data_IF_214110148691
#
_entry.id   IF_214110148691
#
_cell.length_a   1.000
_cell.length_b   1.000
_cell.length_c   1.000
_cell.angle_alpha   90.00
_cell.angle_beta   90.00
_cell.angle_gamma   90.00
#
_symmetry.space_group_name_H-M   'P 1'
#
loop_
_entity.id
_entity.type
_entity.pdbx_description
1 polymer ?
#
# COMPACT_ATOMS: atom_id res chain seq x y z
N UNK A 1 -20.99 -24.75 6.15
CA UNK A 1 -20.98 -22.90 6.00
C UNK A 1 -22.04 -21.85 5.39
N UNK A 2 -23.25 -22.78 5.78
CA UNK A 2 -24.49 -21.86 5.59
C UNK A 2 -25.46 -21.67 6.39
N UNK A 3 -25.01 -22.06 7.62
CA UNK A 3 -25.78 -21.98 9.10
C UNK A 3 -26.16 -21.05 9.81
N UNK A 4 -25.00 -20.09 9.42
CA UNK A 4 -24.62 -18.69 9.96
C UNK A 4 -25.00 -17.41 8.51
N UNK A 5 -25.80 -16.75 9.34
CA UNK A 5 -25.98 -15.55 9.00
C UNK A 5 -25.16 -14.19 9.11
N UNK A 6 -25.28 -13.26 8.62
CA UNK A 6 -24.79 -12.08 8.75
C UNK A 6 -25.17 -11.71 10.12
N UNK A 7 -26.20 -12.04 10.91
CA UNK A 7 -27.26 -11.62 12.06
C UNK A 7 -26.24 -12.40 13.18
N UNK A 8 -26.04 -13.20 12.76
CA UNK A 8 -24.74 -14.42 13.93
C UNK A 8 -23.77 -13.96 14.21
N UNK A 9 -23.37 -13.06 13.32
CA UNK A 9 -22.03 -12.52 13.24
C UNK A 9 -22.22 -11.05 14.18
N UNK A 10 -22.91 -10.61 13.64
CA UNK A 10 -23.31 -9.24 14.58
C UNK A 10 -23.56 -9.50 16.29
N UNK A 11 -24.66 -10.57 16.78
CA UNK A 11 -24.63 -11.15 18.10
C UNK A 11 -22.76 -11.58 18.50
N UNK A 12 -22.04 -12.32 17.47
CA UNK A 12 -20.76 -13.00 18.22
C UNK A 12 -19.71 -11.33 18.27
N UNK A 13 -20.31 -10.05 17.53
CA UNK A 13 -19.54 -9.12 17.70
C UNK A 13 -19.99 -8.43 19.02
N UNK A 14 -21.43 -8.10 19.21
CA UNK A 14 -22.19 -7.91 20.38
C UNK A 14 -21.78 -8.36 21.61
N UNK A 15 -21.60 -9.50 21.62
CA UNK A 15 -21.26 -10.39 22.62
C UNK A 15 -19.95 -10.28 23.22
N UNK A 16 -18.89 -9.85 22.50
CA UNK A 16 -17.14 -9.85 22.88
C UNK A 16 -17.36 -8.32 23.58
N UNK A 17 -18.29 -7.65 22.46
CA UNK A 17 -17.97 -5.81 23.06
C UNK A 17 -18.72 -5.52 24.42
N UNK A 18 -19.80 -6.41 24.64
CA UNK A 18 -20.27 -6.71 26.28
C UNK A 18 -19.63 -6.88 27.02
N UNK A 19 -18.79 -8.08 26.80
CA UNK A 19 -18.09 -8.61 27.93
C UNK A 19 -16.46 -8.32 27.86
N UNK A 20 -15.53 -7.41 26.74
CA UNK A 20 -14.75 -6.60 26.97
C UNK A 20 -14.44 -5.62 27.24
N UNK A 21 -14.04 -5.45 29.05
CA UNK A 21 -14.52 -4.50 29.53
C UNK A 21 -12.84 -2.96 29.09
N UNK A 22 -12.38 -3.51 28.85
CA UNK A 22 -11.15 -2.82 28.17
C UNK A 22 -11.13 -2.49 26.61
N UNK A 23 -11.88 -2.50 25.96
CA UNK A 23 -12.08 -2.60 24.48
C UNK A 23 -10.93 -2.66 23.65
N UNK A 24 -10.43 -3.55 23.64
CA UNK A 24 -9.23 -4.33 22.48
C UNK A 24 -9.72 -4.14 21.29
N UNK A 25 -8.86 -3.95 20.10
CA UNK A 25 -9.02 -4.11 19.06
C UNK A 25 -10.34 -4.83 18.39
N UNK A 26 -10.60 -4.86 17.53
CA UNK A 26 -11.85 -5.62 17.01
C UNK A 26 -12.07 -5.54 16.06
N UNK A 27 -12.29 -6.47 15.14
CA UNK A 27 -12.39 -6.95 13.51
C UNK A 27 -13.14 -8.05 13.11
N UNK A 28 -13.56 -8.23 11.59
CA UNK A 28 -13.70 -8.97 11.35
C UNK A 28 -12.95 -9.56 9.51
N UNK A 29 -12.08 -10.70 9.62
CA UNK A 29 -11.25 -11.37 8.83
C UNK A 29 -12.13 -11.96 7.45
N UNK A 30 -12.18 -11.46 6.93
CA UNK A 30 -13.12 -11.76 5.56
C UNK A 30 -12.64 -13.26 4.96
N UNK A 31 -13.15 -14.18 4.56
CA UNK A 31 -12.44 -15.08 3.39
C UNK A 31 -12.95 -14.62 2.12
N UNK A 32 -14.07 -14.78 1.88
CA UNK A 32 -14.81 -14.49 0.79
C UNK A 32 -15.64 -13.29 0.59
N UNK A 33 -16.41 -13.00 1.40
CA UNK A 33 -17.59 -12.01 1.77
C UNK A 33 -16.97 -11.25 2.79
N UNK A 34 -17.04 -9.69 2.55
CA UNK A 34 -16.67 -8.42 2.93
C UNK A 34 -17.97 -8.63 4.41
N UNK A 35 -17.04 -8.07 5.44
CA UNK A 35 -17.99 -7.55 6.60
C UNK A 35 -18.10 -6.13 6.72
N UNK A 36 -19.12 -5.77 6.73
CA UNK A 36 -19.56 -4.31 7.29
C UNK A 36 -19.00 -3.53 8.00
N UNK A 37 -17.52 -3.06 7.60
CA UNK A 37 -16.33 -2.13 8.59
C UNK A 37 -17.17 -1.11 8.98
N UNK A 38 -18.22 -0.89 8.40
CA UNK A 38 -19.03 0.92 9.21
C UNK A 38 -19.27 0.64 10.18
N UNK A 39 -19.99 -0.59 11.28
CA UNK A 39 -20.16 -0.83 12.13
C UNK A 39 -19.36 0.00 13.50
N UNK A 40 -20.15 0.49 14.48
CA UNK A 40 -19.43 1.29 15.23
C UNK A 40 -18.08 -0.14 16.22
N UNK A 41 -18.52 -0.93 16.55
CA UNK A 41 -17.51 -2.16 17.36
C UNK A 41 -16.50 -2.13 16.92
N UNK A 42 -16.37 -2.03 14.98
CA UNK A 42 -15.33 -2.65 14.50
C UNK A 42 -14.28 -1.63 14.62
N UNK A 43 -12.98 -1.59 14.93
CA UNK A 43 -12.06 -0.57 15.40
C UNK A 43 -11.19 -0.59 13.76
N UNK A 44 -11.03 -1.02 13.18
CA UNK A 44 -10.11 -1.01 11.86
C UNK A 44 -10.93 -2.36 10.91
N UNK A 45 -10.15 -1.98 9.69
CA UNK A 45 -10.99 -2.98 8.71
C UNK A 45 -9.47 -4.47 8.68
N UNK A 46 -10.34 -5.52 8.57
CA UNK A 46 -9.47 -6.63 8.46
C UNK A 46 -9.57 -7.30 7.25
N UNK A 47 -9.02 -7.10 6.00
CA UNK A 47 -9.16 -7.25 4.70
C UNK A 47 -8.20 -8.36 4.38
N UNK A 48 -8.94 -9.47 3.66
CA UNK A 48 -8.47 -10.86 2.80
C UNK A 48 -8.21 -10.84 1.36
N UNK A 49 -7.27 -9.94 0.57
CA UNK A 49 -7.64 -9.80 -0.85
C UNK A 49 -5.97 -8.83 -1.57
N UNK A 50 -6.11 -9.22 -2.84
CA UNK A 50 -4.95 -8.83 -3.46
C UNK A 50 -4.72 -7.66 -4.09
N UNK A 51 -6.24 -7.06 -3.45
CA UNK A 51 -6.74 -5.76 -4.45
C UNK A 51 -5.79 -4.24 -3.37
N UNK A 52 -4.67 -4.59 -3.14
CA UNK A 52 -3.87 -3.46 -2.30
C UNK A 52 -4.35 -2.00 -2.95
N UNK A 53 -4.50 -1.67 -4.52
CA UNK A 53 -4.59 -0.38 -4.67
C UNK A 53 -5.79 0.03 -4.09
N UNK A 54 -6.75 -0.34 -3.46
CA UNK A 54 -7.93 0.39 -2.79
C UNK A 54 -7.75 0.70 -1.37
N UNK A 55 -6.61 0.70 -0.90
CA UNK A 55 -6.31 0.83 0.52
C UNK A 55 -6.66 2.48 0.82
N UNK A 56 -6.41 3.21 0.16
CA UNK A 56 -6.76 4.36 0.24
C UNK A 56 -8.36 4.66 0.48
N UNK A 57 -9.12 4.13 -0.94
CA UNK A 57 -10.51 4.07 -1.13
C UNK A 57 -11.05 3.57 0.20
N UNK A 58 -10.50 2.39 1.09
CA UNK A 58 -11.05 1.83 2.23
C UNK A 58 -10.47 2.75 3.29
N UNK A 59 -9.38 3.28 3.58
CA UNK A 59 -9.10 4.59 4.63
C UNK A 59 -10.64 5.83 4.63
N UNK A 60 -10.63 6.34 3.54
CA UNK A 60 -11.41 7.15 3.07
C UNK A 60 -13.31 7.03 3.24
N UNK A 61 -13.33 5.52 2.78
CA UNK A 61 -14.72 5.56 3.35
C UNK A 61 -14.84 5.13 4.22
N UNK A 62 -14.12 4.26 5.06
CA UNK A 62 -14.45 4.13 6.49
C UNK A 62 -13.98 4.80 7.82
N UNK A 63 -13.08 5.55 7.56
CA UNK A 63 -12.35 6.51 8.47
C UNK A 63 -11.27 5.44 9.75
N UNK A 64 -11.50 4.52 9.36
CA UNK A 64 -10.74 3.73 9.89
C UNK A 64 -9.02 2.84 9.64
N UNK A 65 -8.31 2.69 10.39
CA UNK A 65 -7.32 1.54 9.59
C UNK A 65 -7.52 1.16 8.95
N UNK A 66 -6.60 0.55 8.13
CA UNK A 66 -6.59 -0.71 6.71
C UNK A 66 -5.85 -1.52 7.03
N UNK A 67 -5.86 -2.74 7.71
CA UNK A 67 -4.68 -3.71 7.18
C UNK A 67 -5.29 -4.94 5.71
N UNK A 68 -4.01 -5.50 5.70
CA UNK A 68 -4.71 -5.95 4.53
C UNK A 68 -4.23 -7.29 5.25
N UNK A 69 -4.63 -7.94 6.34
CA UNK A 69 -4.57 -9.31 6.66
C UNK A 69 -4.38 -10.56 6.68
N UNK A 70 -4.81 -10.43 4.83
CA UNK A 70 -4.17 -11.45 4.54
C UNK A 70 -4.17 -11.13 2.57
N UNK A 71 -3.32 -11.26 1.82
CA UNK A 71 -2.97 -10.89 0.80
C UNK A 71 -1.87 -12.19 -0.25
N UNK A 72 -2.46 -12.69 -0.22
CA UNK A 72 -0.85 -14.46 -1.03
C UNK A 72 0.04 -14.46 0.48
N UNK A 73 0.91 -15.22 0.27
CA UNK A 73 1.87 -15.78 1.02
C UNK A 73 2.84 -16.10 0.36
N UNK A 74 3.70 -15.80 0.78
CA UNK A 74 5.28 -16.30 0.33
C UNK A 74 5.71 -17.46 0.19
N UNK A 75 6.29 -18.49 -0.87
CA UNK A 75 5.66 -19.77 -0.90
C UNK A 75 6.16 -20.48 -2.12
N UNK A 76 5.32 -21.98 -2.05
CA UNK A 76 5.85 -22.67 -2.92
C UNK A 76 4.99 -23.84 -3.27
N UNK A 77 3.45 -23.69 -2.38
CA UNK A 77 2.51 -24.53 -2.32
C UNK A 77 1.70 -24.59 -3.85
N UNK A 78 0.48 -25.59 -3.59
CA UNK A 78 -0.13 -25.74 -4.96
C UNK A 78 -1.47 -24.65 -4.92
N UNK A 79 -1.55 -24.06 -3.97
CA UNK A 79 -2.83 -23.23 -4.01
C UNK A 79 -2.03 -21.68 -4.14
N UNK A 80 -2.99 -20.65 -5.26
CA UNK A 80 -2.76 -19.27 -5.22
C UNK A 80 -2.46 -18.54 -4.22
N UNK A 81 -3.41 -18.90 -3.06
CA UNK A 81 -3.02 -18.03 -1.96
C UNK A 81 -1.97 -17.97 -1.38
N UNK A 82 -0.78 -19.20 -1.78
CA UNK A 82 0.48 -19.48 -0.85
C UNK A 82 1.56 -19.61 -1.89
N UNK A 83 1.85 -19.00 -3.16
CA UNK A 83 2.76 -19.73 -3.84
C UNK A 83 3.72 -17.98 -4.59
N UNK A 84 3.40 -17.03 -4.01
CA UNK A 84 3.94 -16.29 -4.14
C UNK A 84 5.20 -15.87 -4.15
N UNK A 85 6.42 -14.87 -5.05
CA UNK A 85 7.78 -14.49 -4.46
C UNK A 85 7.85 -14.10 -3.22
N UNK A 86 9.25 -14.01 -2.73
CA UNK A 86 9.69 -13.23 -1.54
C UNK A 86 9.56 -12.05 -2.37
N UNK A 87 9.84 -11.40 -3.66
CA UNK A 87 9.71 -10.09 -3.97
C UNK A 87 8.39 -9.19 -4.04
N UNK A 88 7.57 -10.51 -5.08
CA UNK A 88 6.08 -10.07 -5.21
C UNK A 88 5.50 -9.75 -2.95
N UNK A 89 5.81 -10.74 -2.55
CA UNK A 89 5.50 -10.10 -1.06
C UNK A 89 6.10 -8.98 -0.77
N UNK A 90 7.26 -8.60 -0.44
CA UNK A 90 7.53 -7.45 -0.54
C UNK A 90 7.39 -5.88 -1.40
N UNK A 91 6.85 -6.15 -2.43
CA UNK A 91 6.07 -5.44 -3.37
C UNK A 91 4.72 -4.80 -2.75
N UNK A 92 3.90 -5.71 -2.79
CA UNK A 92 2.64 -5.49 -1.59
C UNK A 92 2.53 -5.00 -0.37
N UNK A 93 3.94 -5.16 0.16
CA UNK A 93 4.25 -4.42 1.36
C UNK A 93 4.77 -3.22 1.48
N UNK A 94 5.37 -2.91 0.26
CA UNK A 94 5.31 -1.64 -0.04
C UNK A 94 4.45 -0.69 -0.78
N UNK A 95 3.63 -1.58 -1.46
CA UNK A 95 2.22 -1.00 -1.86
C UNK A 95 1.26 -0.14 -0.45
N UNK A 96 1.28 -0.88 0.30
CA UNK A 96 0.16 -0.94 1.14
C UNK A 96 0.56 0.39 2.37
N UNK A 97 1.85 0.15 2.54
CA UNK A 97 2.65 0.76 3.88
C UNK A 97 2.73 2.26 3.23
N UNK A 98 3.06 2.66 1.63
CA UNK A 98 3.64 3.76 1.46
C UNK A 98 1.86 4.31 1.38
N UNK A 99 0.60 4.08 1.62
CA UNK A 99 -0.72 4.61 1.66
C UNK A 99 -0.78 4.44 2.48
N UNK A 100 -0.25 4.71 3.87
CA UNK A 100 -0.63 4.50 5.29
C UNK A 100 -1.48 3.19 5.96
N UNK A 101 -1.51 1.90 4.94
CA UNK A 101 -2.20 0.50 5.28
C UNK A 101 -1.43 0.01 6.13
N UNK A 102 -1.74 -1.18 6.63
CA UNK A 102 -1.31 -2.20 7.09
C UNK A 102 -1.09 -3.29 6.76
N UNK A 103 -0.02 -4.48 6.58
CA UNK A 103 -0.49 -5.62 5.68
C UNK A 103 0.48 -6.34 7.31
N UNK A 104 -0.28 -7.58 7.26
CA UNK A 104 0.17 -9.10 7.71
C UNK A 104 0.97 -10.12 7.14
N UNK A 105 2.39 -10.37 7.63
CA UNK A 105 2.64 -11.47 6.63
C UNK A 105 2.63 -12.88 6.73
N UNK A 106 2.98 -13.69 5.93
CA UNK A 106 2.73 -15.50 6.11
C UNK A 106 3.66 -15.63 5.07
N UNK A 107 4.08 -16.82 5.36
CA UNK A 107 4.75 -17.81 4.55
C UNK A 107 4.17 -19.49 4.43
N UNK A 108 4.91 -20.04 3.02
CA UNK A 108 3.91 -21.11 2.89
C UNK A 108 4.89 -22.17 1.75
N UNK A 109 6.35 -22.75 2.27
CA UNK A 109 6.93 -23.22 1.73
C UNK A 109 6.60 -24.79 2.47
N UNK A 110 6.45 -25.39 1.18
CA UNK A 110 6.93 -26.93 1.28
C UNK A 110 8.17 -27.54 2.38
N UNK A 111 7.91 -28.26 2.37
CA UNK A 111 9.17 -28.60 3.73
C UNK A 111 9.22 -30.38 4.03
N UNK A 112 10.24 -30.89 3.95
CA UNK A 112 10.83 -32.13 4.49
C UNK A 112 9.87 -32.69 5.71
N UNK A 113 9.83 -31.53 6.53
CA UNK A 113 9.15 -31.87 8.12
C UNK A 113 7.46 -31.52 8.09
N UNK A 114 6.66 -31.36 6.83
CA UNK A 114 6.01 -31.15 6.65
C UNK A 114 5.10 -29.58 7.52
N UNK A 115 5.87 -29.02 7.87
CA UNK A 115 5.87 -27.53 8.88
C UNK A 115 5.59 -26.48 7.38
N UNK A 116 4.13 -25.88 7.36
CA UNK A 116 3.72 -24.89 6.71
C UNK A 116 4.07 -23.91 8.08
N UNK A 117 4.62 -22.60 8.13
CA UNK A 117 4.70 -21.83 9.11
C UNK A 117 3.45 -21.12 9.20
N UNK A 118 2.60 -20.67 8.17
CA UNK A 118 1.54 -20.21 8.38
C UNK A 118 0.43 -21.24 9.30
N UNK A 119 0.30 -21.83 9.60
CA UNK A 119 -0.50 -22.87 9.98
C UNK A 119 0.02 -23.31 11.68
N UNK A 120 1.63 -23.77 11.25
CA UNK A 120 2.05 -24.63 12.37
C UNK A 120 3.27 -23.58 13.11
N UNK A 121 3.69 -22.62 12.81
CA UNK A 121 4.68 -21.74 13.47
C UNK A 121 6.24 -22.24 12.80
N UNK A 122 7.24 -21.56 13.54
CA UNK A 122 8.45 -22.39 13.81
C UNK A 122 9.54 -21.49 13.00
N UNK A 123 10.23 -21.71 12.14
CA UNK A 123 11.27 -20.97 11.59
C UNK A 123 10.83 -20.42 9.71
N UNK A 124 10.98 -19.47 9.99
CA UNK A 124 10.93 -18.11 8.42
C UNK A 124 12.33 -18.77 7.57
N UNK A 125 11.76 -19.07 6.46
CA UNK A 125 12.44 -19.60 4.93
C UNK A 125 12.33 -18.50 3.63
N UNK A 126 11.27 -18.11 3.67
CA UNK A 126 11.48 -16.78 2.77
C UNK A 126 12.37 -15.85 2.67
N UNK A 127 12.25 -15.08 1.69
CA UNK A 127 13.16 -13.91 1.60
C UNK A 127 12.68 -11.96 2.12
N UNK A 128 10.87 -12.29 1.93
CA UNK A 128 10.55 -11.03 2.42
C UNK A 128 10.83 -10.72 4.21
N UNK A 129 10.68 -11.38 4.53
CA UNK A 129 10.60 -10.97 5.95
C UNK A 129 12.01 -10.17 6.57
N UNK A 130 12.91 -10.33 5.83
CA UNK A 130 13.90 -9.26 6.14
C UNK A 130 14.39 -8.00 5.26
N UNK A 131 13.39 -8.14 3.94
CA UNK A 131 12.56 -6.84 3.71
C UNK A 131 11.71 -6.11 4.26
N UNK A 132 10.07 -6.83 4.95
CA UNK A 132 9.41 -6.68 5.59
C UNK A 132 10.12 -5.90 6.97
N UNK A 133 11.22 -6.22 7.44
CA UNK A 133 12.01 -5.53 8.76
C UNK A 133 12.52 -4.18 8.35
N UNK A 134 13.14 -4.58 7.27
CA UNK A 134 13.49 -2.99 6.46
C UNK A 134 12.80 -1.76 6.10
N UNK A 135 11.57 -2.25 5.42
CA UNK A 135 10.42 -1.06 5.86
C UNK A 135 10.05 -1.01 6.97
N UNK A 136 9.62 -1.68 7.97
CA UNK A 136 9.24 -1.61 9.34
C UNK A 136 10.43 -0.50 10.02
N UNK A 137 11.57 -0.75 9.74
CA UNK A 137 12.53 -0.07 10.75
C UNK A 137 12.75 1.74 9.15
N UNK A 138 12.65 1.57 8.36
CA UNK A 138 12.02 2.49 7.47
C UNK A 138 10.97 3.62 8.27
N UNK A 139 9.75 3.14 7.98
CA UNK A 139 8.48 3.58 8.45
C UNK A 139 8.77 4.24 9.94
N UNK A 140 9.33 3.43 11.06
CA UNK A 140 9.81 4.45 12.33
C UNK A 140 10.69 5.56 12.04
N UNK A 141 11.21 5.68 11.63
CA UNK A 141 12.27 6.18 11.56
C UNK A 141 12.28 7.76 10.44
N UNK A 142 10.57 7.65 9.85
CA UNK A 142 9.40 8.62 9.19
C UNK A 142 9.25 9.71 10.99
N UNK A 143 9.02 11.19 10.36
CA UNK A 143 8.93 12.24 11.05
C UNK A 143 7.36 11.86 12.07
N UNK A 144 6.09 11.19 10.95
CA UNK A 144 4.98 10.52 11.45
C UNK A 144 4.56 9.53 10.45
N UNK A 145 3.29 8.64 10.94
CA UNK A 145 2.84 7.73 10.00
C UNK A 145 2.37 8.43 8.83
N UNK A 146 2.32 7.34 7.56
CA UNK A 146 2.29 7.82 5.90
C UNK A 146 0.78 8.44 5.97
N UNK A 147 0.49 9.32 5.50
CA UNK A 147 -1.20 9.61 5.11
C UNK A 147 -1.15 9.42 3.58
N UNK A 148 -2.35 8.65 2.23
CA UNK A 148 -2.45 8.76 1.46
C UNK A 148 -1.87 9.79 0.76
N UNK A 149 -1.11 10.23 -0.12
CA UNK A 149 -0.44 11.12 -0.76
C UNK A 149 -0.76 10.89 -2.37
N UNK A 150 -1.92 11.74 -2.71
CA UNK A 150 -2.31 11.97 -4.22
C UNK A 150 -1.58 13.40 -4.84
N UNK A 151 -0.50 13.09 -6.09
CA UNK A 151 0.44 13.85 -6.47
C UNK A 151 -0.56 15.19 -7.06
N UNK A 152 0.01 16.21 -6.66
CA UNK A 152 -1.04 17.62 -7.44
C UNK A 152 -0.53 17.14 -9.16
N UNK A 153 -1.90 17.65 -9.97
CA UNK A 153 -2.12 17.52 -11.01
C UNK A 153 -1.81 19.23 -11.38
N UNK A 154 -0.67 19.43 -11.14
CA UNK A 154 0.22 20.82 -11.92
C UNK A 154 -0.32 20.76 -13.32
N UNK A 155 -0.49 22.11 -14.11
CA UNK A 155 -0.92 22.13 -15.00
C UNK A 155 -0.04 22.76 -16.03
N UNK A 156 1.47 22.85 -15.60
CA UNK A 156 2.75 23.22 -15.94
C UNK A 156 3.24 22.60 -17.02
N UNK A 157 2.98 21.35 -16.94
CA UNK A 157 3.60 20.50 -18.14
C UNK A 157 2.46 20.32 -19.28
N UNK A 158 1.36 21.19 -19.78
CA UNK A 158 0.29 21.37 -20.54
C UNK A 158 1.41 22.48 -21.72
N UNK A 159 2.27 23.26 -21.59
CA UNK A 159 2.70 23.56 -22.52
C UNK A 159 2.67 23.25 -24.16
N UNK A 160 2.57 22.16 -24.20
CA UNK A 160 2.07 21.17 -25.55
C UNK A 160 1.14 21.22 -26.02
N UNK A 161 -0.26 21.61 -25.17
CA UNK A 161 -1.92 22.40 -25.86
C UNK A 161 -2.29 23.16 -25.03
N UNK A 162 -1.30 24.81 -25.55
CA UNK A 162 -2.00 26.06 -25.16
C UNK A 162 -3.42 25.89 -25.58
N UNK A 163 -4.69 25.58 -25.33
CA UNK A 163 -5.69 25.90 -25.65
C UNK A 163 -6.69 25.52 -24.24
N UNK A 164 -7.51 27.11 -23.99
CA UNK A 164 -8.10 27.52 -22.98
C UNK A 164 -9.40 26.42 -23.05
N UNK A 165 -9.18 25.35 -23.66
CA UNK A 165 -10.06 23.47 -24.01
C UNK A 165 -9.50 23.08 -22.83
N UNK A 166 -10.46 22.07 -22.14
CA UNK A 166 -10.09 21.32 -21.10
C UNK A 166 -8.97 19.92 -21.73
N UNK A 167 -7.96 19.98 -21.45
CA UNK A 167 -7.18 18.72 -22.13
C UNK A 167 -8.41 17.58 -22.40
N UNK A 168 -8.02 16.67 -23.58
CA UNK A 168 -9.50 15.57 -23.78
C UNK A 168 -8.63 14.76 -23.71
N UNK A 169 -7.52 14.10 -22.91
CA UNK A 169 -7.30 13.00 -21.88
C UNK A 169 -7.93 13.28 -20.71
N UNK A 170 -7.59 14.51 -20.20
CA UNK A 170 -8.79 14.82 -18.51
C UNK A 170 -10.22 14.39 -18.81
N UNK A 171 -10.54 14.98 -20.08
CA UNK A 171 -12.08 14.53 -20.46
C UNK A 171 -12.31 13.25 -20.48
N UNK A 172 -11.45 12.60 -20.79
CA UNK A 172 -11.75 10.94 -21.14
C UNK A 172 -11.63 10.57 -19.59
N UNK A 173 -10.81 10.82 -19.05
CA UNK A 173 -10.53 9.94 -17.67
C UNK A 173 -12.00 9.86 -16.75
N UNK A 174 -12.42 11.97 -16.86
CA UNK A 174 -13.23 11.86 -16.11
C UNK A 174 -14.86 11.04 -16.57
N UNK A 175 -14.49 10.67 -17.88
CA UNK A 175 -16.32 10.00 -18.33
C UNK A 175 -16.15 8.62 -18.02
N UNK A 176 -15.04 8.16 -17.89
CA UNK A 176 -15.13 6.43 -17.18
C UNK A 176 -15.69 6.01 -16.27
N UNK A 177 -16.50 4.94 -17.06
CA UNK A 177 -17.53 4.39 -15.90
C UNK A 177 -16.69 3.26 -14.64
N UNK A 178 -17.07 2.77 -13.81
CA UNK A 178 -16.73 2.24 -12.77
C UNK A 178 -15.50 1.51 -12.78
N UNK A 179 -16.02 0.26 -13.80
CA UNK A 179 -15.29 -0.79 -14.15
C UNK A 179 -14.30 -0.28 -14.92
N UNK A 180 -14.29 0.87 -15.83
CA UNK A 180 -13.15 0.79 -16.65
C UNK A 180 -12.10 1.96 -15.42
N UNK A 181 -12.64 2.74 -14.22
CA UNK A 181 -12.24 3.27 -13.80
C UNK A 181 -11.00 2.36 -12.43
N UNK A 182 -11.98 1.10 -12.04
CA UNK A 182 -10.60 -0.07 -11.59
C UNK A 182 -9.60 -0.50 -12.31
N UNK A 183 -10.15 -0.57 -13.42
CA UNK A 183 -9.12 -1.34 -14.53
C UNK A 183 -7.60 0.03 -14.66
N UNK A 184 -8.06 1.15 -14.67
CA UNK A 184 -7.19 1.94 -14.89
C UNK A 184 -6.01 2.16 -13.44
N UNK A 185 -7.15 2.28 -12.64
CA UNK A 185 -6.52 2.11 -11.06
C UNK A 185 -5.80 1.48 -10.63
N UNK A 186 -5.82 -0.07 -11.34
CA UNK A 186 -5.26 -1.55 -10.99
C UNK A 186 -3.63 -1.53 -11.95
N UNK A 187 -4.05 -0.62 -12.85
CA UNK A 187 -2.85 -0.31 -13.81
C UNK A 187 -1.71 0.76 -13.18
N UNK A 188 -2.43 1.74 -13.31
CA UNK A 188 -2.20 3.24 -12.73
C UNK A 188 -1.29 3.03 -11.23
N UNK A 189 -2.20 2.67 -10.53
CA UNK A 189 -1.90 2.63 -8.85
C UNK A 189 -0.78 2.89 -8.50
N UNK A 190 -1.34 4.36 -7.80
CA UNK A 190 -0.56 5.58 -7.74
C UNK A 190 -0.30 5.07 -5.86
N UNK A 191 0.69 5.01 -5.62
CA UNK A 191 1.71 4.75 -4.53
C UNK A 191 2.25 5.93 -4.02
N UNK A 192 1.49 6.97 -3.82
CA UNK A 192 2.28 7.89 -2.89
C UNK A 192 1.59 8.02 -1.18
N UNK A 193 1.89 8.30 -0.44
CA UNK A 193 2.41 8.55 1.00
C UNK A 193 2.96 9.73 1.38
N UNK A 194 2.72 10.54 2.40
CA UNK A 194 3.83 12.00 2.99
C UNK A 194 3.34 11.79 4.65
N UNK A 195 4.12 12.68 4.85
CA UNK A 195 3.93 13.20 6.40
C UNK A 195 3.79 14.18 6.78
N UNK A 196 2.88 15.20 6.18
CA UNK A 196 1.99 16.53 6.33
C UNK A 196 3.55 17.08 4.85
N UNK A 197 4.04 18.21 4.67
CA UNK A 197 5.26 18.91 4.18
C UNK A 197 6.41 18.41 4.50
N UNK A 198 6.56 17.33 5.76
CA UNK A 198 8.24 16.95 5.91
C UNK A 198 8.75 16.28 4.89
N UNK A 199 7.97 15.28 4.50
CA UNK A 199 8.09 13.47 3.72
C UNK A 199 7.20 13.85 2.10
N UNK A 200 7.44 13.53 1.18
CA UNK A 200 6.76 12.70 0.26
C UNK A 200 7.30 11.49 -0.45
N UNK A 201 6.66 10.48 0.02
CA UNK A 201 7.35 9.14 -0.89
C UNK A 201 6.66 8.27 -2.10
N UNK A 202 6.86 8.28 -3.06
CA UNK A 202 5.95 7.63 -4.44
C UNK A 202 7.11 6.17 -4.92
N UNK A 203 6.35 4.97 -4.16
CA UNK A 203 6.64 3.66 -4.21
C UNK A 203 5.80 3.47 -5.98
N UNK A 204 7.33 2.82 -7.20
CA UNK A 204 6.64 2.21 -8.25
C UNK A 204 6.11 1.04 -8.82
N UNK A 205 6.13 -0.09 -7.68
CA UNK A 205 6.16 -1.11 -7.87
C UNK A 205 6.47 -2.05 -8.72
N UNK A 206 5.95 -2.27 -9.99
CA UNK A 206 6.44 -3.13 -10.52
C UNK A 206 6.99 -2.24 -11.95
N UNK A 207 6.70 -0.52 -11.99
CA UNK A 207 6.48 -0.09 -13.05
C UNK A 207 8.25 -0.07 -13.09
N UNK A 208 9.21 0.03 -14.34
CA UNK A 208 10.56 -0.34 -14.65
C UNK A 208 10.95 1.35 -14.76
N UNK A 209 10.19 2.03 -14.66
CA UNK A 209 10.64 3.90 -14.71
C UNK A 209 12.36 3.50 -15.37
N UNK A 210 12.18 4.47 -15.83
CA UNK A 210 14.19 5.45 -16.67
C UNK A 210 13.96 6.59 -16.24
N UNK A 211 12.97 7.11 -16.46
CA UNK A 211 12.57 8.48 -16.09
C UNK A 211 11.15 8.57 -15.76
N UNK A 212 11.31 9.37 -14.39
CA UNK A 212 9.88 9.72 -13.77
C UNK A 212 10.03 10.73 -13.45
N UNK A 213 9.02 11.27 -12.34
CA UNK A 213 8.55 12.64 -11.97
C UNK A 213 8.17 12.85 -10.56
N UNK A 214 8.47 13.59 -10.00
CA UNK A 214 7.95 13.66 -8.38
C UNK A 214 7.24 15.10 -8.69
N UNK A 215 6.35 15.34 -8.17
CA UNK A 215 5.68 17.30 -7.71
C UNK A 215 5.73 17.31 -6.25
N UNK A 216 6.51 18.48 -5.81
CA UNK A 216 7.28 18.83 -4.62
C UNK A 216 6.34 20.04 -4.29
N UNK A 217 5.93 20.44 -3.02
CA UNK A 217 5.47 21.63 -2.93
C UNK A 217 6.77 22.77 -3.24
N UNK A 218 6.42 23.74 -3.78
CA UNK A 218 7.28 25.16 -4.44
C UNK A 218 8.06 25.81 -3.49
N UNK A 219 7.59 25.70 -2.20
CA UNK A 219 7.73 26.64 -0.97
C UNK A 219 8.65 26.26 -0.01
N UNK A 220 8.86 24.91 -0.32
CA UNK A 220 9.96 24.34 0.29
C UNK A 220 11.41 23.31 -0.56
N UNK A 221 12.31 23.10 -0.12
CA UNK A 221 13.29 22.20 -0.74
C UNK A 221 13.41 20.96 -0.09
N UNK A 222 13.80 20.18 -1.00
CA UNK A 222 13.49 18.49 -0.20
C UNK A 222 15.05 17.88 -0.87
N UNK A 223 15.53 17.04 -0.27
CA UNK A 223 16.51 16.18 -0.33
C UNK A 223 15.58 14.67 -1.19
N UNK A 224 15.76 14.97 -2.31
CA UNK A 224 15.09 13.64 -3.05
C UNK A 224 16.23 11.84 -3.09
N UNK A 225 15.77 11.26 -1.92
CA UNK A 225 17.15 9.57 -2.18
C UNK A 225 15.88 8.48 -3.04
N UNK A 226 16.63 8.13 -3.58
CA UNK A 226 16.19 6.66 -4.24
C UNK A 226 16.63 5.46 -3.24
N UNK A 227 15.54 4.68 -3.03
CA UNK A 227 15.57 3.18 -2.10
C UNK A 227 15.00 2.39 -3.38
N UNK A 228 15.44 1.04 -3.12
CA UNK A 228 15.74 -0.16 -3.35
C UNK A 228 14.92 -1.23 -2.53
N UNK A 229 14.29 -1.26 -2.66
CA UNK A 229 13.22 -1.77 -1.39
C UNK A 229 13.73 -3.51 -1.30
N UNK A 230 14.39 -4.48 -2.61
CA UNK A 230 14.82 -5.31 -2.99
C UNK A 230 16.07 -5.63 -2.41
N UNK A 231 17.41 -4.51 -2.57
CA UNK A 231 18.24 -5.08 -2.30
C UNK A 231 18.60 -4.33 -1.01
N UNK A 232 17.46 -3.24 -0.54
CA UNK A 232 17.23 -2.57 0.77
C UNK A 232 18.69 -1.55 1.34
N UNK A 233 19.01 -0.80 -0.16
CA UNK A 233 19.98 -0.05 -0.65
C UNK A 233 19.14 1.73 -0.58
N UNK A 234 19.72 3.03 0.12
CA UNK A 234 19.12 4.19 -0.35
C UNK A 234 20.85 5.13 -0.92
N UNK A 235 20.28 6.03 -1.81
CA UNK A 235 20.99 6.79 -2.80
C UNK A 235 20.70 7.82 -3.08
N UNK A 236 21.13 8.92 -2.61
CA UNK A 236 20.99 10.54 -3.45
C UNK A 236 20.52 11.05 -4.92
N UNK A 237 19.62 11.14 -4.78
CA UNK A 237 19.39 11.57 -6.12
C UNK A 237 19.59 12.87 -6.86
N UNK A 238 19.28 13.56 -5.65
CA UNK A 238 19.32 15.42 -5.76
C UNK A 238 19.02 15.86 -4.73
N UNK A 239 20.34 16.54 -4.00
CA UNK A 239 20.20 17.41 -3.23
C UNK A 239 19.24 18.19 -2.74
N UNK A 240 18.94 19.02 -3.84
CA UNK A 240 17.87 20.07 -3.82
C UNK A 240 17.00 19.86 -4.55
N UNK A 241 15.65 19.91 -4.13
CA UNK A 241 14.57 19.95 -5.19
C UNK A 241 12.90 21.18 -4.76
N UNK A 242 12.31 21.41 -5.72
CA UNK A 242 11.19 21.99 -5.23
C UNK A 242 10.39 21.95 -6.88
N UNK A 243 8.72 21.95 -6.42
CA UNK A 243 8.20 21.81 -8.06
C UNK A 243 7.95 20.13 -8.50
N UNK A 244 7.85 20.45 -10.15
CA UNK A 244 8.12 19.08 -10.59
C UNK A 244 9.47 18.78 -10.94
N UNK A 245 10.24 17.87 -10.00
CA UNK A 245 11.09 17.58 -10.32
C UNK A 245 11.50 15.81 -11.37
N UNK A 246 12.40 15.67 -12.67
CA UNK A 246 12.35 15.03 -13.22
C UNK A 246 13.76 13.77 -12.32
N UNK A 247 12.96 12.59 -12.61
CA UNK A 247 14.19 11.90 -11.92
C UNK A 247 15.10 10.53 -13.06
N UNK A 248 16.00 10.35 -12.87
CA UNK A 248 16.51 9.44 -13.34
C UNK A 248 16.86 8.29 -12.51
N UNK A 249 16.21 7.25 -13.40
CA UNK A 249 15.61 5.97 -12.72
C UNK A 249 16.33 4.56 -13.04
N UNK A 250 16.61 3.53 -12.70
CA UNK A 250 17.33 2.42 -12.75
C UNK A 250 17.10 1.78 -13.97
N UNK A 251 15.69 1.75 -14.07
CA UNK A 251 14.73 1.04 -15.05
C UNK A 251 14.17 -0.59 -14.51
N UNK A 252 14.08 -0.74 -13.10
CA UNK A 252 13.73 -2.31 -12.77
C UNK A 252 12.82 -1.32 -11.55
N UNK A 253 11.98 -3.00 -11.21
CA UNK A 253 11.14 -2.83 -10.16
C UNK A 253 11.82 -2.79 -8.95
N UNK A 254 10.62 -2.49 -8.41
CA UNK A 254 11.27 -2.53 -6.44
C UNK A 254 11.96 -1.20 -6.32
N UNK A 255 11.91 -0.12 -6.87
CA UNK A 255 12.23 1.54 -6.87
C UNK A 255 10.82 2.22 -6.10
N UNK A 256 11.27 2.97 -4.98
CA UNK A 256 10.71 4.35 -4.45
C UNK A 256 11.76 5.09 -4.10
N UNK A 257 10.89 6.61 -4.18
CA UNK A 257 11.46 7.55 -4.23
C UNK A 257 11.43 8.69 -2.90
N UNK A 258 12.10 9.04 -1.65
CA UNK A 258 11.71 9.42 -0.96
C UNK A 258 12.10 10.72 -1.06
N UNK A 259 11.42 11.99 -0.87
CA UNK A 259 12.00 13.39 -0.68
C UNK A 259 11.54 13.74 0.70
N UNK A 260 12.47 14.54 1.62
CA UNK A 260 12.52 14.72 2.73
C UNK A 260 12.55 16.47 3.07
N UNK A 261 12.05 17.28 3.43
CA UNK A 261 12.09 18.25 3.43
C UNK A 261 14.02 18.92 3.86
N UNK A 262 14.50 20.09 3.58
CA UNK A 262 15.54 20.32 3.99
C UNK A 262 15.40 21.80 5.06
N UNK A 263 16.34 21.67 5.81
CA UNK A 263 15.64 22.39 7.27
C UNK A 263 15.89 24.25 6.43
#
# INVERSE_FOLDING_TARGET
MFNYTTEDWYEIEKTICENDPYHHLLSNHNCMRYYDHSREAITHCSMQTIAVHKGDEWQERYKKPVIFDEFCYEGNIEHEWGNISGFEMTNRFWKICTKGAYGTHGETFYSDDEVLWWSKGGVLKGKSPKRIAYLKDFLYNLPDCLEPWHEPVWEEQDEMYDSKEENPFIKLIKSLNPEEKETLDFKSGECGGHCGDDVFLKYFGIQCAEVAWIKLPKDHKYKVEMIDVWEMTRKTLIEEASGSTALKLPGKEGIAVLATKIA
#
